data_IF_236762265462
#
_entry.id   IF_236762265462
#
_cell.length_a   1.000
_cell.length_b   1.000
_cell.length_c   1.000
_cell.angle_alpha   90.00
_cell.angle_beta   90.00
_cell.angle_gamma   90.00
#
_symmetry.space_group_name_H-M   'P 1'
#
loop_
_entity.id
_entity.type
_entity.pdbx_description
1 polymer ?
#
# COMPACT_ATOMS: atom_id res chain seq x y z
N UNK A 1 28.63 43.92 -49.81
CA UNK A 1 29.56 42.95 -49.63
C UNK A 1 28.68 42.26 -47.78
N UNK A 2 28.34 41.17 -48.08
CA UNK A 2 28.40 40.89 -46.65
C UNK A 2 29.17 39.54 -46.24
N UNK A 3 29.48 40.25 -44.74
CA UNK A 3 30.52 38.94 -44.56
C UNK A 3 30.58 37.55 -43.90
N UNK A 4 31.25 36.87 -44.49
CA UNK A 4 30.49 35.54 -44.15
C UNK A 4 31.11 35.20 -42.96
N UNK A 5 30.21 34.54 -42.15
CA UNK A 5 30.18 33.36 -40.95
C UNK A 5 31.00 32.49 -41.03
N UNK A 6 32.01 32.36 -40.69
CA UNK A 6 33.35 31.19 -40.57
C UNK A 6 32.59 30.14 -39.82
N UNK A 7 32.39 28.81 -40.26
CA UNK A 7 31.51 27.64 -39.70
C UNK A 7 32.35 27.57 -38.68
N UNK A 8 32.00 27.59 -37.39
CA UNK A 8 32.36 27.02 -35.81
C UNK A 8 32.70 26.02 -36.09
N UNK A 9 33.46 25.21 -35.71
CA UNK A 9 34.46 24.03 -35.61
C UNK A 9 33.48 23.89 -33.64
N UNK A 10 32.19 22.75 -34.38
CA UNK A 10 31.16 21.83 -33.03
C UNK A 10 32.49 21.53 -32.31
N UNK A 11 32.49 21.92 -30.90
CA UNK A 11 33.26 21.13 -29.53
C UNK A 11 32.15 19.49 -29.55
N UNK A 12 33.04 18.65 -29.19
CA UNK A 12 32.47 17.44 -29.07
C UNK A 12 31.52 17.70 -27.63
N UNK A 13 30.24 17.41 -28.20
CA UNK A 13 28.95 17.87 -26.64
C UNK A 13 29.99 16.23 -25.98
N UNK A 14 29.77 16.95 -24.94
CA UNK A 14 30.84 15.96 -23.62
C UNK A 14 29.60 14.96 -23.61
N UNK A 15 29.69 13.69 -23.22
CA UNK A 15 28.81 12.49 -23.64
C UNK A 15 27.78 13.13 -22.26
N UNK A 16 26.64 13.03 -22.60
CA UNK A 16 25.33 13.39 -21.20
C UNK A 16 26.27 12.20 -20.03
N UNK A 17 26.03 12.39 -18.87
CA UNK A 17 26.32 11.72 -17.79
C UNK A 17 25.30 10.84 -17.51
N UNK A 18 24.62 10.68 -18.09
CA UNK A 18 23.21 10.17 -18.23
C UNK A 18 23.00 9.23 -17.16
N UNK A 19 22.07 9.81 -16.16
CA UNK A 19 21.68 9.04 -14.84
C UNK A 19 21.35 7.79 -14.90
N UNK A 20 22.41 6.49 -14.80
CA UNK A 20 22.26 5.28 -14.41
C UNK A 20 20.44 4.97 -14.21
N UNK A 21 20.29 4.02 -15.27
CA UNK A 21 18.61 3.67 -15.40
C UNK A 21 17.81 2.91 -14.32
N UNK A 22 17.09 3.27 -13.74
CA UNK A 22 16.26 2.92 -12.27
C UNK A 22 15.14 2.63 -12.86
N UNK A 23 14.52 1.49 -12.00
CA UNK A 23 13.74 0.37 -12.04
C UNK A 23 12.73 0.46 -10.73
N UNK A 24 11.62 -0.34 -10.55
CA UNK A 24 10.97 -0.58 -9.79
C UNK A 24 10.79 -2.26 -9.41
N UNK A 25 11.08 -2.75 -8.33
CA UNK A 25 11.50 -3.64 -7.85
C UNK A 25 10.28 -4.25 -7.00
N UNK A 26 9.31 -5.03 -7.12
CA UNK A 26 8.80 -6.18 -6.28
C UNK A 26 9.53 -6.97 -5.51
N UNK A 27 9.38 -7.12 -4.44
CA UNK A 27 10.78 -8.74 -4.34
C UNK A 27 9.67 -9.61 -3.21
N UNK A 28 10.13 -10.93 -3.50
CA UNK A 28 9.44 -11.98 -2.66
C UNK A 28 10.48 -13.19 -2.39
N UNK A 29 10.09 -14.14 -2.19
CA UNK A 29 9.61 -13.98 -0.61
C UNK A 29 10.20 -13.05 0.37
N UNK A 30 10.02 -12.65 0.86
CA UNK A 30 10.76 -12.14 2.01
C UNK A 30 11.15 -12.91 3.01
N UNK A 31 10.66 -13.98 3.13
CA UNK A 31 10.70 -14.94 4.41
C UNK A 31 11.66 -16.08 3.89
N UNK A 32 12.52 -16.39 4.05
CA UNK A 32 12.89 -17.63 3.98
C UNK A 32 12.27 -19.20 4.60
N UNK A 33 11.61 -19.42 4.01
CA UNK A 33 10.89 -20.47 4.52
C UNK A 33 11.11 -22.13 4.31
N UNK A 34 12.19 -22.27 3.68
CA UNK A 34 12.49 -23.43 2.94
C UNK A 34 13.96 -23.50 2.19
N UNK A 35 14.65 -24.75 2.19
CA UNK A 35 15.44 -24.75 1.09
C UNK A 35 14.99 -24.67 -0.08
N UNK A 36 16.12 -23.86 -0.70
CA UNK A 36 15.88 -23.88 -2.26
C UNK A 36 14.53 -22.71 -2.58
N UNK A 37 14.15 -22.94 -4.05
CA UNK A 37 13.31 -21.62 -4.85
C UNK A 37 11.59 -22.50 -4.58
N UNK A 38 11.33 -23.54 -3.96
CA UNK A 38 9.81 -23.12 -4.19
C UNK A 38 8.41 -22.73 -3.65
N UNK A 39 9.11 -21.89 -2.84
CA UNK A 39 8.28 -21.04 -2.41
C UNK A 39 7.90 -19.68 -3.21
N UNK A 40 9.17 -19.12 -3.53
CA UNK A 40 9.28 -18.50 -4.21
C UNK A 40 8.70 -18.36 -6.14
N UNK A 41 8.62 -20.01 -6.12
CA UNK A 41 7.69 -20.27 -7.48
C UNK A 41 6.26 -20.42 -7.22
N UNK A 42 5.64 -21.12 -6.29
CA UNK A 42 4.49 -21.35 -5.39
C UNK A 42 3.88 -19.30 -5.35
N UNK A 43 4.54 -18.43 -4.90
CA UNK A 43 3.91 -17.05 -4.95
C UNK A 43 3.96 -16.54 -6.14
N UNK A 44 5.04 -16.88 -7.42
CA UNK A 44 4.79 -16.77 -8.53
C UNK A 44 3.51 -17.66 -9.41
N UNK A 45 3.34 -18.18 -9.04
CA UNK A 45 2.21 -19.08 -9.52
C UNK A 45 0.14 -18.77 -9.28
N UNK A 46 0.50 -17.67 -7.71
CA UNK A 46 -0.08 -17.37 -6.82
C UNK A 46 -0.78 -15.67 -7.38
N UNK A 47 0.43 -14.68 -7.98
CA UNK A 47 0.39 -14.01 -8.43
C UNK A 47 -0.65 -13.91 -10.04
N UNK A 48 0.12 -15.12 -10.92
CA UNK A 48 -0.05 -15.28 -12.10
C UNK A 48 -1.92 -15.76 -12.23
N UNK A 49 -2.12 -16.50 -10.98
CA UNK A 49 -3.52 -16.83 -10.64
C UNK A 49 -4.61 -15.81 -10.42
N UNK A 50 -4.20 -15.35 -9.50
CA UNK A 50 -5.02 -14.22 -8.72
C UNK A 50 -4.70 -12.70 -8.92
N UNK A 51 -3.58 -12.45 -9.28
CA UNK A 51 -3.20 -10.88 -9.43
C UNK A 51 -1.52 -10.86 -7.70
N UNK A 52 -1.49 -9.67 -7.59
CA UNK A 52 -0.69 -8.90 -6.63
C UNK A 52 -1.29 -9.14 -5.32
N UNK A 53 -0.82 -9.59 -4.25
CA UNK A 53 -1.49 -10.11 -2.87
C UNK A 53 -0.99 -8.30 -2.14
N UNK A 54 -1.50 -7.95 -1.45
CA UNK A 54 -1.92 -6.85 -0.25
C UNK A 54 -2.42 -7.30 1.03
N UNK A 55 -0.87 -7.79 1.27
CA UNK A 55 -0.90 -8.31 2.62
C UNK A 55 -1.08 -7.32 3.52
N UNK A 56 -1.98 -7.05 4.92
CA UNK A 56 -1.87 -6.08 5.54
C UNK A 56 -1.24 -5.98 6.85
N UNK A 57 -1.14 -4.87 7.59
CA UNK A 57 0.09 -4.71 8.07
C UNK A 57 -0.34 -3.59 8.77
N UNK A 58 -0.27 -3.57 10.34
CA UNK A 58 -0.98 -2.32 11.40
C UNK A 58 0.06 -0.94 11.46
N UNK A 59 0.08 -0.54 11.38
CA UNK A 59 0.81 0.93 11.64
C UNK A 59 0.36 1.35 12.69
N UNK A 60 1.48 1.85 13.37
CA UNK A 60 1.00 2.34 15.01
C UNK A 60 1.76 3.49 15.04
N UNK A 61 1.19 4.51 15.54
CA UNK A 61 1.04 6.17 15.83
C UNK A 61 1.54 6.44 16.92
N UNK A 62 2.33 6.72 17.76
CA UNK A 62 1.85 7.59 19.51
C UNK A 62 2.53 8.86 19.42
N UNK A 63 2.50 9.92 20.07
CA UNK A 63 1.73 10.87 20.44
C UNK A 63 1.93 11.37 21.56
N UNK A 64 2.86 12.17 22.09
CA UNK A 64 2.53 12.66 24.03
C UNK A 64 2.07 14.32 23.56
N UNK A 65 0.97 14.20 24.26
CA UNK A 65 0.42 15.33 24.71
C UNK A 65 1.50 16.11 25.56
N UNK A 66 0.93 17.26 24.85
CA UNK A 66 1.52 19.36 24.85
C UNK A 66 0.98 18.80 26.93
N UNK A 67 0.19 18.46 27.40
CA UNK A 67 -0.05 18.45 28.94
C UNK A 67 0.03 17.28 30.03
N UNK A 68 1.33 16.64 29.29
CA UNK A 68 1.71 15.69 30.13
C UNK A 68 0.31 14.48 30.20
N UNK A 69 -0.45 14.39 29.65
CA UNK A 69 -1.85 13.45 29.74
C UNK A 69 -0.97 12.07 28.77
N UNK A 70 -0.95 10.62 29.14
CA UNK A 70 -0.55 9.85 28.32
C UNK A 70 -0.79 9.79 26.98
N UNK A 71 0.35 9.00 26.10
CA UNK A 71 0.49 9.19 24.98
C UNK A 71 -1.03 8.78 23.81
N UNK A 72 -1.84 9.62 23.23
CA UNK A 72 -2.05 8.75 22.63
C UNK A 72 -1.82 7.59 21.45
N UNK A 73 -2.38 6.60 21.26
CA UNK A 73 -1.64 5.58 20.48
C UNK A 73 -2.95 5.30 19.40
N UNK A 74 -2.46 5.79 18.50
CA UNK A 74 -3.34 4.94 17.19
C UNK A 74 -2.38 3.99 16.32
N UNK A 75 -3.96 2.92 16.25
CA UNK A 75 -3.03 1.79 14.98
C UNK A 75 -4.20 1.76 14.03
N UNK A 76 -3.85 1.54 12.72
CA UNK A 76 -4.38 1.59 11.21
C UNK A 76 -4.04 0.20 10.44
N UNK A 77 -4.88 0.00 10.22
CA UNK A 77 -4.68 -1.57 8.82
C UNK A 77 -4.54 -0.89 7.60
N UNK A 78 -2.77 -1.02 7.68
CA UNK A 78 -2.35 -0.64 5.51
C UNK A 78 -2.34 -1.91 5.12
N UNK A 79 -3.06 -1.56 3.87
CA UNK A 79 -3.06 -2.82 2.95
C UNK A 79 -2.42 -2.18 2.30
N UNK A 80 -1.03 -2.43 1.39
CA UNK A 80 -0.41 -2.07 0.51
C UNK A 80 0.83 -3.38 -0.76
N UNK A 81 0.84 -2.61 -1.27
CA UNK A 81 2.24 -3.68 -2.33
C UNK A 81 3.34 -2.59 -2.26
N UNK A 82 3.94 -3.02 -2.00
CA UNK A 82 5.69 -2.07 -1.98
C UNK A 82 6.52 -2.12 -3.26
N UNK A 83 6.47 -1.11 -3.56
CA UNK A 83 8.01 -1.40 -4.98
C UNK A 83 9.32 -0.61 -4.22
N UNK A 84 10.23 -1.02 -4.60
CA UNK A 84 11.77 -0.25 -4.23
C UNK A 84 12.35 0.15 -5.59
N UNK A 85 12.61 1.54 -5.77
CA UNK A 85 13.38 1.85 -6.65
C UNK A 85 14.89 2.27 -6.76
N UNK A 86 15.43 0.90 -7.60
CA UNK A 86 16.89 0.42 -7.79
C UNK A 86 17.32 0.90 -9.10
N UNK A 87 18.70 0.64 -9.08
CA UNK A 87 19.45 0.35 -10.44
C UNK A 87 19.77 -1.07 -10.82
N UNK A 88 19.31 -1.72 -11.26
CA UNK A 88 19.77 -3.18 -11.69
C UNK A 88 21.45 -3.92 -10.86
N UNK A 89 21.98 -2.95 -10.70
CA UNK A 89 23.17 -3.01 -9.85
C UNK A 89 22.92 -3.57 -8.08
N UNK A 90 21.81 -2.97 -8.25
CA UNK A 90 21.20 -2.92 -6.64
C UNK A 90 20.54 -4.30 -6.29
N UNK A 91 20.23 -4.57 -7.26
CA UNK A 91 19.21 -5.83 -6.90
C UNK A 91 19.66 -6.68 -6.42
N UNK A 92 20.80 -7.29 -6.67
CA UNK A 92 21.22 -8.44 -6.20
C UNK A 92 21.73 -8.04 -4.31
N UNK A 93 21.76 -6.98 -4.14
CA UNK A 93 21.91 -6.72 -2.70
C UNK A 93 20.65 -6.75 -1.85
N UNK A 94 19.27 -6.02 -2.69
CA UNK A 94 18.03 -6.04 -2.05
C UNK A 94 17.66 -7.37 -1.70
N UNK A 95 18.05 -8.35 -3.52
CA UNK A 95 17.64 -9.91 -2.84
C UNK A 95 17.53 -10.46 -1.55
N UNK A 96 18.97 -10.18 -0.89
CA UNK A 96 19.37 -10.79 0.35
C UNK A 96 18.33 -10.56 1.58
N UNK A 97 17.75 -9.13 1.55
CA UNK A 97 16.82 -8.66 2.90
C UNK A 97 15.21 -9.21 2.03
N UNK A 98 15.23 -8.98 1.38
CA UNK A 98 13.99 -8.83 0.32
C UNK A 98 13.04 -10.17 -0.34
N UNK A 99 14.12 -10.96 -0.89
CA UNK A 99 13.59 -12.10 -1.64
C UNK A 99 13.95 -12.27 -2.91
N UNK A 100 14.38 -13.51 -3.51
CA UNK A 100 15.95 -13.95 -4.68
C UNK A 100 14.49 -13.41 -6.39
N UNK A 101 13.28 -13.31 -5.91
CA UNK A 101 12.61 -13.10 -6.78
C UNK A 101 11.72 -11.54 -7.02
N UNK A 102 11.78 -11.11 -8.18
CA UNK A 102 11.17 -9.96 -8.30
C UNK A 102 10.45 -9.76 -9.16
N UNK A 103 9.59 -8.82 -9.21
CA UNK A 103 8.96 -8.12 -10.59
C UNK A 103 9.16 -6.51 -10.80
N UNK A 104 9.85 -6.60 -12.00
CA UNK A 104 10.15 -5.75 -12.57
C UNK A 104 9.10 -3.74 -13.33
N UNK A 105 8.71 -3.22 -12.91
CA UNK A 105 8.12 -2.49 -13.20
C UNK A 105 8.92 -1.34 -14.17
N UNK A 106 8.26 -0.46 -15.25
CA UNK A 106 9.05 1.15 -15.54
C UNK A 106 8.10 1.98 -14.89
N UNK A 107 8.51 3.34 -14.65
CA UNK A 107 7.82 4.46 -14.19
C UNK A 107 6.33 4.51 -14.22
N UNK A 108 6.43 4.52 -15.93
CA UNK A 108 4.88 4.40 -16.49
C UNK A 108 3.97 3.69 -16.32
N UNK A 109 3.92 2.36 -16.25
CA UNK A 109 3.32 1.36 -16.08
C UNK A 109 3.35 1.71 -14.38
N UNK A 110 3.83 1.62 -13.08
CA UNK A 110 3.81 2.35 -12.02
C UNK A 110 2.48 3.30 -11.31
N UNK A 111 3.25 4.45 -12.49
CA UNK A 111 2.42 5.70 -11.98
C UNK A 111 0.58 5.49 -12.93
N UNK A 112 0.84 4.73 -13.80
CA UNK A 112 -1.13 4.16 -14.40
C UNK A 112 -1.51 3.38 -13.19
N UNK A 113 -0.84 2.41 -13.11
CA UNK A 113 -1.09 1.59 -12.01
C UNK A 113 -1.45 2.41 -10.83
N UNK A 114 -1.48 3.69 -10.38
CA UNK A 114 -1.44 4.29 -8.65
C UNK A 114 -0.69 4.12 -8.33
N UNK A 115 0.80 3.62 -8.49
CA UNK A 115 1.66 3.75 -7.47
C UNK A 115 2.61 5.44 -7.08
N UNK A 116 2.53 5.61 -6.08
CA UNK A 116 3.26 6.70 -5.42
C UNK A 116 4.29 6.62 -4.21
N UNK A 117 5.00 8.06 -4.15
CA UNK A 117 6.45 7.54 -2.86
C UNK A 117 5.58 7.57 -1.75
N UNK A 118 6.29 6.43 -1.03
CA UNK A 118 6.09 6.57 0.31
C UNK A 118 6.34 7.72 1.36
N UNK A 119 5.47 8.81 1.92
CA UNK A 119 5.54 9.78 2.88
C UNK A 119 6.51 9.14 3.98
N UNK A 120 7.36 9.25 4.10
CA UNK A 120 8.43 8.73 5.13
C UNK A 120 7.99 10.02 6.64
N UNK A 121 7.11 9.69 7.81
CA UNK A 121 7.28 10.46 8.87
C UNK A 121 7.82 10.20 9.95
N UNK A 122 8.89 10.68 10.42
CA UNK A 122 9.29 10.80 11.66
C UNK A 122 8.50 10.42 12.81
N UNK A 123 9.07 9.88 14.24
CA UNK A 123 8.51 9.59 14.90
C UNK A 123 9.06 10.39 16.04
N UNK A 124 8.29 10.87 17.59
CA UNK A 124 9.13 11.43 18.56
C UNK A 124 10.04 10.48 18.82
N UNK A 125 11.59 10.94 19.32
CA UNK A 125 12.09 9.93 20.34
C UNK A 125 11.19 10.05 21.80
N UNK A 126 12.12 9.58 22.85
CA UNK A 126 11.69 9.49 24.13
C UNK A 126 11.49 10.96 24.39
N UNK A 127 11.76 11.78 24.09
CA UNK A 127 11.78 13.19 24.44
C UNK A 127 10.17 14.49 23.81
N UNK A 128 10.36 15.70 24.92
CA UNK A 128 9.26 16.63 24.02
C UNK A 128 9.97 17.25 22.97
N UNK A 129 10.49 16.92 22.16
CA UNK A 129 11.20 17.60 20.79
C UNK A 129 10.07 17.86 19.72
N UNK A 130 10.61 18.74 19.08
CA UNK A 130 9.72 19.28 17.36
C UNK A 130 9.56 17.77 16.69
N UNK A 131 10.53 16.72 17.28
CA UNK A 131 10.29 15.28 16.50
C UNK A 131 8.86 14.62 16.66
N UNK A 132 8.06 14.65 17.78
CA UNK A 132 6.80 14.62 17.48
C UNK A 132 5.76 14.85 16.49
N UNK A 133 5.76 16.36 15.63
CA UNK A 133 5.06 16.51 15.06
C UNK A 133 4.24 15.51 13.77
N UNK A 134 5.58 14.54 13.48
CA UNK A 134 5.22 13.85 12.79
C UNK A 134 3.81 12.96 13.38
N UNK A 135 3.99 12.13 14.28
CA UNK A 135 2.90 11.65 15.27
C UNK A 135 1.68 12.69 15.12
N UNK A 136 1.98 13.71 15.47
CA UNK A 136 0.33 14.81 15.59
C UNK A 136 -0.03 14.87 13.98
N UNK A 137 0.86 14.95 13.46
CA UNK A 137 0.25 15.29 11.74
C UNK A 137 -0.49 13.81 11.58
N UNK A 138 -0.13 12.69 11.84
CA UNK A 138 -0.73 11.63 11.58
C UNK A 138 -2.26 11.26 12.66
N UNK A 139 -2.17 11.30 14.05
CA UNK A 139 -3.36 11.28 14.57
C UNK A 139 -4.68 12.58 14.30
N UNK A 140 -3.87 13.32 13.74
CA UNK A 140 -5.01 14.02 13.38
C UNK A 140 -5.66 14.00 11.87
N UNK A 141 -4.85 13.13 10.73
CA UNK A 141 -5.23 12.65 9.65
C UNK A 141 -6.12 11.78 9.84
N UNK A 142 -5.98 10.80 10.77
CA UNK A 142 -6.71 9.54 11.69
C UNK A 142 -8.09 10.13 12.22
N UNK A 143 -7.94 11.45 12.77
CA UNK A 143 -8.94 11.91 13.73
C UNK A 143 -10.08 12.10 12.29
N UNK A 144 -9.62 13.08 11.54
CA UNK A 144 -10.08 13.41 10.63
C UNK A 144 -10.64 11.95 9.20
N UNK A 145 -10.18 11.12 9.17
CA UNK A 145 -10.62 9.67 8.68
C UNK A 145 -11.95 9.39 9.84
N UNK A 146 -11.40 9.15 10.93
CA UNK A 146 -12.68 8.53 11.97
C UNK A 146 -14.07 9.99 11.83
N UNK A 147 -14.05 11.14 11.47
CA UNK A 147 -14.48 11.57 11.82
C UNK A 147 -15.43 11.39 10.25
N UNK A 148 -14.93 11.96 8.85
CA UNK A 148 -15.59 11.79 7.71
C UNK A 148 -16.15 10.24 7.91
N UNK A 149 -16.14 8.85 8.48
CA UNK A 149 -16.28 7.65 8.39
C UNK A 149 -17.56 7.72 9.39
N UNK A 150 -17.92 8.69 10.17
CA UNK A 150 -18.97 8.64 11.23
C UNK A 150 -20.02 9.84 10.55
N UNK A 151 -19.73 10.86 9.59
CA UNK A 151 -20.78 11.35 9.17
C UNK A 151 -21.12 10.58 8.04
N UNK A 152 -20.41 9.65 7.39
CA UNK A 152 -20.72 8.52 6.47
C UNK A 152 -22.22 7.81 6.81
N UNK A 153 -21.74 7.18 8.03
CA UNK A 153 -22.69 5.93 8.78
C UNK A 153 -23.49 6.89 9.20
N UNK A 154 -23.70 8.47 9.41
CA UNK A 154 -24.73 9.12 9.61
C UNK A 154 -25.81 9.23 8.97
N UNK A 155 -25.34 9.77 7.58
CA UNK A 155 -26.04 9.73 6.34
C UNK A 155 -26.92 8.53 5.76
N UNK A 156 -25.88 7.19 5.82
CA UNK A 156 -26.50 6.20 5.19
C UNK A 156 -27.27 5.90 6.65
N UNK A 157 -27.62 5.94 7.59
CA UNK A 157 -28.44 5.58 8.82
C UNK A 157 -29.86 6.39 8.33
N UNK A 158 -29.75 7.76 8.47
CA UNK A 158 -30.66 8.86 7.82
C UNK A 158 -30.97 8.48 6.50
N UNK A 159 -30.42 8.28 5.81
CA UNK A 159 -31.02 8.38 4.33
C UNK A 159 -31.95 6.69 4.14
N UNK A 160 -32.09 5.35 5.42
CA UNK A 160 -32.24 4.59 5.26
C UNK A 160 -33.95 4.21 6.32
N UNK A 161 -33.80 6.05 7.04
CA UNK A 161 -35.27 5.65 7.84
C UNK A 161 -36.24 5.99 7.58
N UNK A 162 -37.53 5.50 7.98
CA UNK A 162 -38.70 5.25 7.19
C UNK A 162 -39.07 7.19 7.34
N UNK A 163 -40.17 7.09 6.13
CA UNK A 163 -39.89 8.69 6.16
C UNK A 163 -41.17 9.35 7.07
N UNK A 164 -41.90 8.78 7.77
CA UNK A 164 -42.68 8.80 8.82
C UNK A 164 -42.03 9.09 10.34
N UNK A 165 -40.38 8.22 9.74
CA UNK A 165 -39.89 8.41 11.70
C UNK A 165 -39.18 9.57 12.47
N UNK A 166 -39.95 9.95 12.88
CA UNK A 166 -39.18 11.81 13.43
C UNK A 166 -37.87 11.49 13.78
N UNK A 167 -37.50 10.32 14.95
CA UNK A 167 -36.26 10.35 15.47
C UNK A 167 -35.50 9.03 15.38
N UNK A 168 -34.47 9.03 15.12
CA UNK A 168 -33.25 8.32 15.30
C UNK A 168 -32.73 7.61 16.07
N UNK A 169 -32.37 6.51 16.76
CA UNK A 169 -31.30 5.96 17.56
C UNK A 169 -30.30 5.65 16.72
N UNK A 170 -28.68 6.32 16.93
CA UNK A 170 -27.63 6.01 16.29
C UNK A 170 -26.63 5.71 17.44
N UNK A 171 -26.40 4.61 16.84
CA UNK A 171 -24.77 4.10 18.18
C UNK A 171 -24.15 4.11 17.37
N UNK A 172 -22.87 5.08 17.85
CA UNK A 172 -21.59 5.41 17.43
C UNK A 172 -20.63 4.27 18.39
N UNK A 173 -19.60 3.63 17.66
CA UNK A 173 -18.59 3.12 18.37
C UNK A 173 -17.58 3.89 18.48
N UNK A 174 -17.24 4.05 20.08
CA UNK A 174 -16.16 5.18 20.35
C UNK A 174 -15.38 4.06 21.22
N UNK A 175 -13.58 4.92 21.49
CA UNK A 175 -12.83 3.63 22.38
C UNK A 175 -13.06 3.25 23.70
N UNK A 176 -13.98 4.29 24.38
CA UNK A 176 -14.79 3.78 25.29
C UNK A 176 -16.15 3.18 25.62
N UNK A 177 -16.45 2.81 24.61
CA UNK A 177 -17.77 1.70 24.64
C UNK A 177 -19.08 2.50 23.23
N UNK A 178 -19.64 1.71 22.85
CA UNK A 178 -20.72 2.56 22.18
C UNK A 178 -21.60 3.59 23.07
N UNK A 179 -21.71 4.68 22.16
CA UNK A 179 -22.68 5.83 22.75
C UNK A 179 -23.67 5.87 21.91
N UNK A 180 -25.24 6.01 22.39
CA UNK A 180 -26.06 5.90 21.61
C UNK A 180 -26.44 7.86 21.55
N UNK A 181 -26.96 8.00 20.12
CA UNK A 181 -27.52 9.27 20.23
C UNK A 181 -28.98 9.42 19.62
N UNK A 182 -29.79 9.74 20.33
CA UNK A 182 -31.06 9.95 19.90
C UNK A 182 -31.59 11.27 18.88
N UNK A 183 -31.33 11.39 17.61
CA UNK A 183 -31.45 12.75 16.66
C UNK A 183 -33.06 12.73 16.16
N UNK A 184 -33.14 14.06 16.21
CA UNK A 184 -34.30 14.15 15.13
C UNK A 184 -33.92 14.42 13.80
N UNK A 185 -34.46 13.40 12.94
CA UNK A 185 -34.29 12.99 11.55
C UNK A 185 -33.95 14.22 10.59
N UNK A 186 -34.39 15.30 10.97
CA UNK A 186 -34.89 15.93 9.90
C UNK A 186 -34.11 17.27 10.06
N UNK A 187 -33.86 17.47 11.17
CA UNK A 187 -32.77 18.32 12.21
C UNK A 187 -31.42 17.73 11.44
N UNK A 188 -31.30 16.66 11.62
CA UNK A 188 -29.66 15.82 11.37
C UNK A 188 -29.51 16.13 9.79
N UNK A 189 -30.53 15.82 9.04
CA UNK A 189 -30.35 15.84 7.45
C UNK A 189 -30.08 17.35 6.88
N UNK A 190 -30.72 18.24 7.97
CA UNK A 190 -30.16 19.53 7.25
C UNK A 190 -29.05 20.33 7.83
N UNK A 191 -28.78 19.89 9.09
CA UNK A 191 -27.38 19.66 9.45
C UNK A 191 -26.22 19.28 8.85
N UNK A 192 -26.33 18.09 8.28
CA UNK A 192 -24.95 17.53 7.33
C UNK A 192 -25.60 18.16 6.16
N UNK A 193 -26.59 18.28 5.44
CA UNK A 193 -26.32 19.11 3.97
C UNK A 193 -25.80 20.34 4.12
N UNK A 194 -25.82 21.04 5.47
CA UNK A 194 -25.17 22.35 5.59
C UNK A 194 -23.70 22.41 5.56
N UNK A 195 -23.25 21.16 6.78
CA UNK A 195 -21.55 20.87 6.55
C UNK A 195 -21.44 20.38 5.35
N UNK A 196 -21.81 19.68 4.41
CA UNK A 196 -21.25 18.72 3.23
C UNK A 196 -21.90 19.61 2.38
N UNK A 197 -22.15 20.76 2.13
CA UNK A 197 -22.68 21.80 0.89
C UNK A 197 -20.72 22.23 -0.03
N UNK A 198 -20.59 21.98 -0.71
CA UNK A 198 -19.58 22.05 -1.72
C UNK A 198 -18.37 21.13 -1.44
N UNK A 199 -18.69 19.67 -0.62
CA UNK A 199 -17.58 18.62 -0.45
C UNK A 199 -17.94 18.01 -1.04
N UNK A 200 -16.82 16.76 -1.29
CA UNK A 200 -17.11 15.48 -1.86
C UNK A 200 -17.88 14.65 -0.77
N UNK A 201 -18.91 13.74 -0.96
CA UNK A 201 -19.59 12.62 -0.22
C UNK A 201 -18.87 11.95 0.92
N UNK A 202 -19.41 12.31 2.09
CA UNK A 202 -18.35 11.68 3.35
C UNK A 202 -18.29 10.11 3.10
N UNK A 203 -18.56 9.31 2.29
CA UNK A 203 -18.42 8.20 2.26
C UNK A 203 -17.13 8.17 1.05
N UNK A 204 -17.07 8.91 0.32
CA UNK A 204 -15.99 9.10 -0.19
C UNK A 204 -14.58 9.79 0.00
N UNK A 205 -14.66 10.85 0.99
CA UNK A 205 -13.44 11.24 1.91
C UNK A 205 -13.26 10.43 2.65
N UNK A 206 -14.03 9.78 3.54
CA UNK A 206 -13.84 8.70 4.42
C UNK A 206 -13.03 7.64 3.69
N UNK A 207 -13.01 6.96 2.35
CA UNK A 207 -12.38 6.42 1.70
C UNK A 207 -10.88 6.53 1.33
N UNK A 208 -11.18 8.01 0.52
CA UNK A 208 -9.89 8.29 0.46
C UNK A 208 -8.71 8.89 1.59
N UNK A 209 -9.12 9.23 2.39
CA UNK A 209 -8.61 9.41 3.67
C UNK A 209 -8.29 8.26 4.39
N UNK A 210 -8.69 6.77 4.46
CA UNK A 210 -8.00 5.51 4.50
C UNK A 210 -7.11 5.10 3.42
N UNK A 211 -7.38 5.30 2.15
CA UNK A 211 -6.43 5.14 1.32
C UNK A 211 -5.13 5.89 0.98
N UNK A 212 -5.36 7.27 1.43
CA UNK A 212 -4.52 8.31 1.45
C UNK A 212 -3.68 7.91 2.62
N UNK A 213 -4.30 7.18 3.72
CA UNK A 213 -3.31 6.93 4.89
C UNK A 213 -2.27 5.63 4.85
N UNK A 214 -2.41 5.03 3.75
CA UNK A 214 -1.35 4.11 3.43
C UNK A 214 -0.16 4.11 2.87
N UNK A 215 0.12 5.49 2.44
CA UNK A 215 1.11 5.72 2.00
C UNK A 215 2.21 6.70 2.57
N UNK A 216 1.26 7.04 4.56
CA UNK A 216 2.18 7.21 5.08
C UNK A 216 3.12 5.95 6.16
N UNK A 217 4.66 6.32 6.29
CA UNK A 217 5.16 4.98 6.98
C UNK A 217 5.92 5.80 7.79
N UNK A 218 5.80 5.28 9.07
CA UNK A 218 6.94 5.61 10.20
C UNK A 218 8.53 5.64 10.18
N UNK A 219 9.32 6.83 9.66
CA UNK A 219 10.88 6.73 9.17
C UNK A 219 11.73 6.24 10.10
N UNK A 220 11.28 6.49 11.62
CA UNK A 220 12.25 5.90 12.72
C UNK A 220 11.83 4.26 13.42
N UNK A 221 12.59 3.42 13.77
CA UNK A 221 12.74 2.40 13.83
C UNK A 221 13.68 2.33 15.36
N UNK A 222 14.06 1.12 16.36
CA UNK A 222 14.62 1.78 17.55
C UNK A 222 16.71 0.85 17.10
N UNK A 223 16.77 0.69 15.86
CA UNK A 223 18.02 0.29 15.27
C UNK A 223 18.43 0.79 14.45
N UNK A 224 17.78 1.73 13.59
CA UNK A 224 17.94 2.31 12.14
C UNK A 224 19.39 3.13 11.88
N UNK A 225 19.91 3.00 10.99
CA UNK A 225 21.19 3.52 10.43
C UNK A 225 20.47 4.71 9.96
N UNK A 226 21.30 6.01 10.48
CA UNK A 226 20.49 7.38 9.88
C UNK A 226 20.12 7.00 8.61
N UNK A 227 19.03 7.88 8.52
CA UNK A 227 17.89 7.92 7.24
C UNK A 227 17.86 6.42 6.40
N UNK A 228 17.98 5.25 6.85
CA UNK A 228 17.97 4.25 5.89
C UNK A 228 16.56 3.87 5.41
N UNK A 229 15.66 4.26 6.17
CA UNK A 229 13.97 4.41 5.49
C UNK A 229 14.26 4.82 4.20
N UNK A 230 14.50 6.45 4.84
CA UNK A 230 14.77 7.52 3.37
C UNK A 230 15.14 6.99 2.41
N UNK A 231 16.49 6.34 2.36
CA UNK A 231 16.79 5.87 1.02
C UNK A 231 16.50 4.57 0.52
N UNK A 232 15.27 3.99 1.04
CA UNK A 232 14.52 2.72 0.37
C UNK A 232 13.89 3.57 -0.49
N UNK A 233 13.90 4.45 -1.17
CA UNK A 233 13.10 5.14 -2.41
C UNK A 233 12.02 4.29 -3.05
N UNK A 234 11.25 3.87 -2.05
CA UNK A 234 9.76 2.96 -1.77
C UNK A 234 8.57 3.74 -2.14
N UNK A 235 7.80 2.87 -3.32
CA UNK A 235 6.86 3.47 -3.72
C UNK A 235 5.01 2.40 -3.28
N UNK A 236 4.13 2.63 -3.45
CA UNK A 236 2.84 1.95 -2.89
C UNK A 236 2.15 2.22 -4.03
N UNK A 237 1.78 1.08 -4.22
CA UNK A 237 -0.20 1.09 -4.31
C UNK A 237 -0.82 1.28 -3.08
N UNK A 238 -1.55 2.01 -2.83
CA UNK A 238 -2.53 1.71 -1.23
C UNK A 238 -3.86 1.01 -1.96
N UNK A 239 -4.57 0.34 -1.02
CA UNK A 239 -5.60 -0.13 -0.76
C UNK A 239 -6.60 0.77 -0.75
N UNK A 240 -8.48 0.28 -1.18
CA UNK A 240 -9.10 1.46 -1.19
C UNK A 240 -8.80 2.54 -2.02
N UNK A 241 -8.59 2.05 -3.22
CA UNK A 241 -8.36 3.29 -4.07
C UNK A 241 -9.34 2.64 -5.60
N UNK A 242 -10.31 3.48 -5.78
CA UNK A 242 -10.87 3.72 -6.88
C UNK A 242 -10.88 4.63 -8.01
N UNK A 243 -10.54 4.48 -9.26
CA UNK A 243 -10.53 4.84 -10.42
C UNK A 243 -11.54 4.76 -11.02
N UNK A 244 -11.98 6.15 -11.64
CA UNK A 244 -13.28 6.01 -12.25
C UNK A 244 -14.98 5.60 -11.56
N UNK A 245 -14.81 5.61 -10.74
CA UNK A 245 -15.31 4.35 -9.62
C UNK A 245 -15.54 2.97 -9.59
N UNK A 246 -14.53 2.59 -10.32
CA UNK A 246 -14.01 1.17 -10.03
C UNK A 246 -13.63 0.86 -8.61
N UNK A 247 -13.29 -0.56 -8.35
CA UNK A 247 -12.53 -0.82 -7.64
C UNK A 247 -11.72 -2.18 -7.91
N UNK A 248 -10.19 -0.73 -8.04
CA UNK A 248 -9.03 -1.77 -8.26
C UNK A 248 -8.53 -3.16 -7.56
N UNK A 249 -9.20 -3.15 -6.27
CA UNK A 249 -8.86 -4.17 -5.54
C UNK A 249 -9.96 -4.83 -5.24
N UNK A 250 -9.82 -6.50 -4.44
CA UNK A 250 -10.76 -7.13 -4.37
C UNK A 250 -10.68 -8.30 -2.74
N UNK A 251 -11.31 -8.29 -2.38
CA UNK A 251 -11.29 -9.56 -1.48
C UNK A 251 -11.19 -10.97 -1.89
N UNK A 252 -9.82 -11.26 -1.65
CA UNK A 252 -9.63 -12.90 -1.55
C UNK A 252 -10.51 -13.89 -1.97
N UNK A 253 -10.61 -15.08 -3.14
CA UNK A 253 -11.72 -15.75 -2.85
C UNK A 253 -11.43 -17.10 -2.02
N UNK A 254 -12.44 -17.73 -1.48
CA UNK A 254 -12.36 -18.79 -0.80
C UNK A 254 -11.19 -19.89 -1.36
N UNK A 255 -10.87 -20.21 -2.66
CA UNK A 255 -9.67 -20.92 -3.12
C UNK A 255 -8.74 -20.07 -3.10
N UNK A 256 -8.76 -18.79 -3.46
CA UNK A 256 -7.15 -18.13 -3.53
C UNK A 256 -6.72 -18.15 -1.27
N UNK A 257 -7.83 -18.04 -0.26
CA UNK A 257 -7.60 -18.32 1.14
C UNK A 257 -7.00 -19.74 1.58
N UNK A 258 -7.34 -20.69 0.86
CA UNK A 258 -7.11 -22.08 0.74
C UNK A 258 -5.80 -22.08 0.46
N UNK A 259 -4.81 -21.51 -0.75
CA UNK A 259 -3.95 -21.60 -1.05
C UNK A 259 -2.83 -20.42 -0.17
N UNK A 260 -3.30 -19.42 0.17
CA UNK A 260 -2.40 -19.14 0.68
C UNK A 260 -2.17 -19.52 1.59
N UNK A 261 -3.20 -20.11 2.73
CA UNK A 261 -3.13 -21.22 3.82
C UNK A 261 -1.66 -22.23 3.71
N UNK A 262 -2.03 -22.96 2.32
CA UNK A 262 -1.14 -24.13 1.92
C UNK A 262 0.30 -23.80 1.79
N UNK A 263 0.50 -22.36 0.89
CA UNK A 263 1.90 -21.58 1.13
C UNK A 263 2.35 -21.17 2.56
N UNK A 264 1.42 -20.64 3.48
CA UNK A 264 2.27 -20.72 4.57
C UNK A 264 1.42 -20.75 5.60
N UNK A 265 0.63 -21.26 6.86
CA UNK A 265 -0.50 -21.62 7.15
C UNK A 265 0.16 -20.85 8.64
N UNK A 266 1.51 -21.01 8.86
CA UNK A 266 1.94 -20.33 10.08
C UNK A 266 1.44 -18.33 9.77
N UNK A 267 2.00 -17.84 8.99
CA UNK A 267 1.81 -16.10 8.61
C UNK A 267 0.22 -16.21 8.34
N UNK A 268 -0.32 -16.61 7.02
CA UNK A 268 -1.57 -16.49 6.77
C UNK A 268 -2.94 -17.02 7.30
N UNK A 269 -2.80 -17.81 8.66
CA UNK A 269 -3.71 -18.33 9.33
C UNK A 269 -3.54 -18.07 10.47
N UNK A 270 -2.30 -16.65 11.26
CA UNK A 270 -2.78 -16.06 12.29
C UNK A 270 -3.74 -14.99 12.49
N UNK A 271 -3.67 -15.16 13.80
CA UNK A 271 -5.07 -13.76 14.15
C UNK A 271 -4.55 -12.50 13.58
N UNK A 272 -5.56 -12.17 13.05
CA UNK A 272 -5.26 -10.48 12.41
C UNK A 272 -6.83 -9.43 12.74
N UNK A 273 -6.53 -8.69 13.18
CA UNK A 273 -5.28 -7.84 13.80
C UNK A 273 -4.96 -8.61 15.05
N UNK A 274 -3.45 -8.24 15.48
CA UNK A 274 -3.09 -9.08 16.49
C UNK A 274 -4.05 -8.42 17.91
N UNK A 275 -4.22 -9.55 18.76
CA UNK A 275 -5.52 -9.61 19.64
C UNK A 275 -4.94 -8.47 20.70
N UNK A 276 -6.03 -7.29 21.45
CA UNK A 276 -5.66 -5.88 21.96
C UNK A 276 -5.20 -4.92 21.11
N UNK A 277 -5.12 -5.00 19.99
CA UNK A 277 -4.75 -3.80 18.88
C UNK A 277 -6.09 -3.01 18.35
N UNK A 278 -6.73 -1.45 18.88
CA UNK A 278 -8.19 -0.80 18.38
C UNK A 278 -6.86 -0.67 17.00
N UNK A 279 -7.86 -0.85 16.13
CA UNK A 279 -7.51 -0.36 14.75
C UNK A 279 -8.44 0.12 14.32
N UNK A 280 -8.12 1.71 13.80
CA UNK A 280 -8.89 2.99 13.48
C UNK A 280 -10.18 2.67 11.77
N UNK A 281 -9.56 1.74 11.42
CA UNK A 281 -10.46 1.21 9.86
C UNK A 281 -11.20 0.05 9.94
N UNK A 282 -11.52 -0.95 10.83
CA UNK A 282 -11.65 -2.10 10.88
C UNK A 282 -13.29 -2.14 10.44
N UNK A 283 -14.10 -1.24 10.78
CA UNK A 283 -15.24 -1.33 10.85
C UNK A 283 -16.45 -1.34 9.48
N UNK A 284 -15.32 -1.74 8.76
CA UNK A 284 -16.01 -1.53 7.03
C UNK A 284 -16.48 -3.10 6.61
N UNK A 285 -16.23 -4.34 7.63
CA UNK A 285 -16.00 -5.37 6.63
C UNK A 285 -17.25 -6.42 7.72
N UNK A 286 -18.17 -5.97 7.91
CA UNK A 286 -19.40 -6.25 8.47
C UNK A 286 -19.18 -7.99 9.69
N UNK A 287 -18.36 -8.48 9.25
CA UNK A 287 -18.00 -9.67 10.31
C UNK A 287 -16.60 -9.25 10.64
N UNK A 288 -15.70 -10.09 12.06
CA UNK A 288 -14.77 -9.57 12.75
C UNK A 288 -13.64 -10.50 11.61
N UNK A 289 -13.33 -10.11 10.63
CA UNK A 289 -12.26 -11.56 9.90
C UNK A 289 -11.29 -12.41 11.11
N UNK A 290 -10.86 -13.30 11.09
CA UNK A 290 -10.33 -14.02 11.80
C UNK A 290 -8.76 -14.45 11.68
N UNK A 291 -8.32 -14.12 10.59
CA UNK A 291 -7.31 -14.51 10.17
C UNK A 291 -6.47 -13.78 8.94
N UNK A 292 -5.71 -13.63 9.50
CA UNK A 292 -4.58 -12.67 8.53
C UNK A 292 -4.64 -12.59 6.68
N UNK A 293 -4.98 -14.22 5.97
CA UNK A 293 -5.67 -14.03 4.77
C UNK A 293 -7.04 -13.62 4.22
N UNK A 294 -7.67 -13.40 5.69
CA UNK A 294 -9.38 -13.11 5.16
C UNK A 294 -9.14 -11.28 5.24
N UNK A 295 -7.61 -11.35 5.57
CA UNK A 295 -7.94 -9.53 5.32
C UNK A 295 -7.04 -9.00 4.55
N UNK A 296 -6.60 -9.72 3.67
CA UNK A 296 -5.86 -9.31 2.20
C UNK A 296 -6.58 -8.88 1.15
N UNK A 297 -6.01 -8.38 0.36
CA UNK A 297 -6.81 -7.63 -0.84
C UNK A 297 -5.84 -8.17 -1.97
N UNK A 298 -6.51 -8.04 -3.24
CA UNK A 298 -5.85 -8.59 -4.34
C UNK A 298 -6.04 -7.66 -5.23
N UNK A 299 -4.95 -6.85 -6.23
CA UNK A 299 -4.71 -6.51 -7.18
C UNK A 299 -4.94 -7.15 -8.84
N UNK A 300 -6.09 -7.88 -9.48
CA UNK A 300 -5.66 -8.53 -10.36
C UNK A 300 -5.52 -8.38 -11.53
N UNK A 301 -6.40 -7.52 -12.06
CA UNK A 301 -6.36 -6.61 -13.31
C UNK A 301 -6.95 -5.14 -13.37
N UNK A 302 -6.42 -3.98 -14.47
CA UNK A 302 -6.40 -2.80 -14.52
C UNK A 302 -6.34 -2.46 -16.52
N UNK A 303 -7.38 -1.75 -16.80
CA UNK A 303 -7.61 -1.20 -18.34
C UNK A 303 -7.85 -2.44 -18.51
N UNK A 304 -8.31 -3.77 -18.78
CA UNK A 304 -8.12 -5.10 -19.07
C UNK A 304 -6.96 -5.83 -19.47
N UNK A 305 -6.46 -5.35 -18.39
CA UNK A 305 -4.82 -6.11 -18.18
C UNK A 305 -4.47 -6.80 -16.57
N UNK A 306 -4.29 -7.43 -17.07
CA UNK A 306 -3.16 -8.33 -15.56
C UNK A 306 -2.44 -7.38 -15.34
N UNK A 307 -2.26 -7.61 -13.49
CA UNK A 307 -1.26 -7.35 -13.08
C UNK A 307 0.14 -7.56 -13.60
N UNK A 308 0.44 -8.82 -14.13
CA UNK A 308 1.52 -9.38 -14.75
C UNK A 308 2.08 -8.86 -16.24
N UNK A 309 1.09 -8.73 -16.96
CA UNK A 309 1.55 -7.65 -17.96
C UNK A 309 1.58 -6.38 -18.25
N UNK A 310 1.84 -5.35 -17.03
CA UNK A 310 2.14 -4.51 -16.31
C UNK A 310 3.48 -4.56 -15.96
N UNK A 311 3.98 -6.06 -15.92
CA UNK A 311 5.46 -6.17 -15.59
C UNK A 311 6.54 -6.04 -17.09
N UNK A 312 7.40 -5.28 -16.93
CA UNK A 312 8.52 -5.62 -16.97
C UNK A 312 9.34 -6.61 -17.66
N UNK A 313 10.00 -7.20 -17.17
CA UNK A 313 10.34 -8.81 -16.47
C UNK A 313 10.52 -9.40 -15.10
N UNK A 314 10.15 -10.72 -15.50
CA UNK A 314 10.25 -11.41 -14.10
C UNK A 314 11.37 -12.04 -13.87
N UNK A 315 11.87 -11.50 -12.54
CA UNK A 315 13.63 -12.00 -12.61
C UNK A 315 13.54 -12.71 -11.08
N UNK A 316 14.65 -13.88 -11.47
CA UNK A 316 14.56 -15.07 -10.86
C UNK A 316 15.99 -15.33 -10.70
N UNK A 317 16.26 -16.30 -9.91
CA UNK A 317 17.55 -17.34 -9.49
C UNK A 317 17.37 -18.06 -10.50
N UNK A 318 19.01 -18.33 -11.28
CA UNK A 318 19.10 -18.94 -12.56
C UNK A 318 18.73 -20.21 -12.37
N UNK A 319 18.43 -20.96 -10.91
CA UNK A 319 17.82 -22.62 -11.15
C UNK A 319 16.47 -22.47 -11.20
N UNK A 320 15.63 -21.36 -11.31
CA UNK A 320 14.29 -21.12 -10.75
C UNK A 320 14.14 -20.96 -12.62
N UNK A 321 14.98 -20.59 -13.47
CA UNK A 321 14.14 -19.48 -14.73
C UNK A 321 13.50 -20.59 -15.42
N UNK A 322 13.64 -21.70 -15.41
CA UNK A 322 12.72 -23.00 -16.13
C UNK A 322 11.75 -23.17 -15.78
N UNK A 323 11.17 -22.87 -14.40
CA UNK A 323 10.12 -23.24 -14.21
C UNK A 323 9.00 -21.96 -13.62
N UNK A 324 9.81 -20.90 -13.91
CA UNK A 324 9.44 -19.71 -13.48
C UNK A 324 8.67 -19.48 -14.87
N UNK A 325 9.44 -19.69 -16.13
CA UNK A 325 9.01 -19.34 -17.54
C UNK A 325 7.85 -20.46 -18.00
N UNK A 326 7.83 -21.55 -17.05
CA UNK A 326 7.04 -22.14 -17.51
C UNK A 326 5.32 -22.35 -17.05
N UNK A 327 5.62 -21.20 -15.51
CA UNK A 327 4.43 -20.84 -14.84
C UNK A 327 3.66 -20.08 -15.40
N UNK A 328 4.35 -18.78 -16.60
CA UNK A 328 4.16 -17.55 -17.09
C UNK A 328 3.44 -18.30 -18.43
N UNK A 329 4.02 -19.40 -18.98
CA UNK A 329 3.71 -19.50 -20.52
C UNK A 329 2.04 -19.57 -20.55
N UNK A 330 1.09 -19.89 -19.72
CA UNK A 330 -0.45 -19.45 -20.33
C UNK A 330 -0.85 -17.95 -20.09
N UNK A 331 -0.03 -16.56 -19.71
CA UNK A 331 -0.49 -15.91 -20.17
C UNK A 331 -0.05 -14.88 -21.88
N UNK A 332 -1.08 -14.81 -22.32
CA UNK A 332 -1.23 -13.94 -23.41
C UNK A 332 -0.17 -13.01 -23.78
N UNK A 333 0.29 -12.06 -23.00
CA UNK A 333 1.36 -11.52 -22.82
C UNK A 333 2.60 -11.60 -21.91
N UNK A 334 2.80 -12.61 -21.59
CA UNK A 334 3.97 -12.93 -20.50
C UNK A 334 5.27 -12.09 -20.69
N UNK A 335 5.41 -11.58 -19.39
CA UNK A 335 6.61 -10.99 -19.29
C UNK A 335 7.82 -11.63 -19.52
N UNK A 336 8.96 -11.15 -19.87
CA UNK A 336 9.82 -12.12 -20.01
C UNK A 336 10.72 -12.52 -18.63
N UNK A 337 11.20 -14.01 -18.49
CA UNK A 337 11.88 -14.01 -17.14
C UNK A 337 13.33 -13.78 -17.74
N UNK A 338 14.12 -13.55 -16.71
CA UNK A 338 15.28 -13.34 -16.75
C UNK A 338 16.16 -13.63 -15.02
N UNK A 339 17.03 -13.92 -15.78
CA UNK A 339 18.27 -14.61 -14.03
C UNK A 339 18.20 -13.23 -13.79
N UNK A 340 18.69 -13.13 -11.89
CA UNK A 340 18.95 -12.31 -11.14
C UNK A 340 20.68 -12.11 -11.33
N UNK A 341 22.06 -13.15 -11.39
CA UNK A 341 22.92 -13.03 -11.67
C UNK A 341 23.07 -11.97 -13.28
N UNK A 342 22.53 -12.46 -14.06
CA UNK A 342 22.65 -11.47 -15.89
C UNK A 342 22.64 -10.31 -14.70
N UNK A 343 22.12 -9.47 -13.98
CA UNK A 343 21.64 -8.00 -14.34
C UNK A 343 23.39 -7.09 -13.52
N UNK A 344 23.89 -8.36 -12.68
CA UNK A 344 24.85 -8.03 -12.22
C UNK A 344 26.39 -8.11 -13.25
N UNK A 345 26.09 -8.75 -14.17
CA UNK A 345 27.50 -8.16 -14.82
C UNK A 345 27.00 -7.12 -16.25
N UNK A 346 26.20 -7.13 -16.26
CA UNK A 346 25.82 -5.93 -17.64
C UNK A 346 26.12 -5.02 -16.20
N UNK A 347 26.14 -4.52 -15.11
CA UNK A 347 26.55 -3.30 -14.40
C UNK A 347 28.37 -3.36 -14.04
N UNK A 348 28.80 -3.92 -14.54
CA UNK A 348 30.44 -3.98 -14.20
C UNK A 348 30.84 -3.91 -16.07
N UNK A 349 30.41 -3.57 -17.04
CA UNK A 349 30.48 -2.95 -18.76
C UNK A 349 30.01 -1.71 -18.47
#
# INVERSE_FOLDING_TARGET
MLPKLSAAQGKPIMSENRAPERYFYHSFPRRPQTEGHGHGLTILELIRDFGLLMTPEVARWEYAHADGSPPRRQSMVQRRISFTELAPAELAGHAKDFGPFALEFDLDSLKRLGAIPVFYVPQAGEGHDAGGLGGTLMNHLIDAMRLTDRVAQMEAILSSAPPDRVRQGITIPIDTGPVLFDLDIKEAREILRAISLGLAPARQLAAFLEGGLNYFYPADGRDNAALQYYRQREWRMAGNVAVHNEEMMHVPSAAMIERLLALDVNFFGRPFPPAGEITSNVSLHGAPPQRLADWCWVFQEFDGKRALEWVRRVIVPAEALTAATAILKPLSDAPPVVMLESLVSQAGQ
#
